data_IF_012451101571
#
_entry.id   IF_012451101571
#
_cell.length_a   1.000
_cell.length_b   1.000
_cell.length_c   1.000
_cell.angle_alpha   90.00
_cell.angle_beta   90.00
_cell.angle_gamma   90.00
#
_symmetry.space_group_name_H-M   'P 1'
#
loop_
_entity.id
_entity.type
_entity.pdbx_description
1 polymer ?
#
# COMPACT_ATOMS: atom_id res chain seq x y z
N UNK A 1 -12.28 -18.49 -9.11
CA UNK A 1 -10.67 -18.17 -9.17
C UNK A 1 -10.34 -17.53 -10.37
N UNK A 2 -9.41 -16.45 -10.66
CA UNK A 2 -8.99 -16.08 -12.02
C UNK A 2 -8.41 -17.00 -12.81
N UNK A 3 -8.46 -17.25 -14.00
CA UNK A 3 -7.68 -18.19 -14.84
C UNK A 3 -6.48 -17.37 -15.53
N UNK A 4 -5.80 -18.07 -16.53
CA UNK A 4 -4.88 -17.85 -17.04
C UNK A 4 -5.82 -16.39 -18.13
N UNK A 5 -5.46 -15.57 -18.57
CA UNK A 5 -6.06 -14.63 -19.36
C UNK A 5 -7.06 -14.45 -18.89
N UNK A 6 -7.97 -14.14 -17.63
CA UNK A 6 -8.75 -13.47 -17.13
C UNK A 6 -8.79 -12.16 -17.07
N UNK A 7 -9.95 -11.31 -17.07
CA UNK A 7 -9.77 -9.83 -16.85
C UNK A 7 -9.66 -9.44 -15.23
N UNK A 8 -8.74 -8.59 -14.69
CA UNK A 8 -8.62 -8.31 -13.40
C UNK A 8 -7.87 -6.88 -13.67
N UNK A 9 -9.14 -5.73 -12.50
CA UNK A 9 -8.88 -4.68 -11.86
C UNK A 9 -7.54 -4.51 -11.06
N UNK A 10 -6.56 -3.87 -11.69
CA UNK A 10 -5.52 -3.44 -10.97
C UNK A 10 -5.03 -1.69 -11.06
N UNK A 11 -4.08 -1.29 -10.60
CA UNK A 11 -3.59 0.11 -10.22
C UNK A 11 -2.12 -0.26 -11.59
N UNK A 12 -2.74 0.46 -12.61
CA UNK A 12 -1.43 0.35 -13.87
C UNK A 12 -0.53 2.05 -13.75
N UNK A 13 0.51 1.25 -13.13
CA UNK A 13 1.59 2.47 -12.71
C UNK A 13 2.07 3.51 -14.06
N UNK A 14 1.29 3.01 -15.18
CA UNK A 14 1.57 3.63 -16.38
C UNK A 14 0.53 4.49 -17.27
N UNK A 15 -0.82 4.08 -16.99
CA UNK A 15 -2.19 4.79 -16.58
C UNK A 15 -2.42 5.45 -15.63
N UNK A 16 -1.94 5.40 -14.47
CA UNK A 16 -1.88 6.17 -13.42
C UNK A 16 -3.28 6.28 -13.17
N UNK A 17 -4.27 5.28 -13.00
CA UNK A 17 -5.42 4.90 -12.94
C UNK A 17 -5.62 3.48 -12.64
N UNK A 18 -6.63 3.20 -11.80
CA UNK A 18 -7.04 1.70 -11.99
C UNK A 18 -7.85 1.11 -13.87
N UNK A 19 -7.37 0.34 -14.20
CA UNK A 19 -7.83 -0.37 -15.07
C UNK A 19 -8.11 -1.73 -15.42
N UNK A 20 -8.58 -2.04 -16.12
CA UNK A 20 -8.40 -3.58 -16.64
C UNK A 20 -7.27 -4.11 -17.40
N UNK A 21 -6.86 -5.16 -16.56
CA UNK A 21 -5.68 -5.97 -16.83
C UNK A 21 -6.33 -7.08 -17.21
N UNK A 22 -4.97 -7.91 -17.81
CA UNK A 22 -5.25 -9.80 -18.38
C UNK A 22 -3.93 -10.09 -17.51
N UNK A 23 -4.61 -11.15 -16.94
CA UNK A 23 -4.02 -12.08 -16.31
C UNK A 23 -2.69 -12.83 -16.76
N UNK A 24 -1.12 -12.58 -16.97
CA UNK A 24 -0.68 -12.91 -17.92
C UNK A 24 0.03 -14.16 -17.28
N UNK A 25 0.28 -13.99 -15.87
CA UNK A 25 1.36 -15.00 -14.89
C UNK A 25 0.86 -15.36 -14.12
N UNK A 26 0.54 -16.89 -13.94
CA UNK A 26 0.18 -17.07 -12.39
C UNK A 26 1.25 -18.23 -12.12
N UNK A 27 1.21 -18.48 -10.68
CA UNK A 27 1.90 -19.35 -9.87
C UNK A 27 0.66 -19.82 -8.97
N UNK A 28 0.32 -21.39 -9.54
CA UNK A 28 -0.63 -21.93 -8.83
C UNK A 28 -1.82 -21.34 -8.64
N UNK A 29 -2.39 -20.74 -7.65
CA UNK A 29 -3.96 -20.14 -7.41
C UNK A 29 -3.70 -18.37 -7.46
N UNK A 30 -2.40 -18.25 -7.35
CA UNK A 30 -2.40 -16.52 -7.02
C UNK A 30 -1.43 -16.03 -8.78
N UNK A 31 -2.19 -14.76 -8.43
CA UNK A 31 -1.44 -13.73 -10.11
C UNK A 31 -0.53 -13.38 -9.27
N UNK A 32 0.42 -13.60 -10.14
CA UNK A 32 2.21 -12.70 -10.24
C UNK A 32 1.97 -11.47 -10.94
N UNK A 33 2.08 -11.62 -12.77
CA UNK A 33 1.78 -10.50 -12.95
C UNK A 33 0.77 -10.87 -14.49
N UNK A 34 0.31 -8.89 -14.63
CA UNK A 34 -0.48 -8.69 -15.17
C UNK A 34 -0.23 -7.53 -16.41
N UNK A 35 -1.46 -7.48 -17.48
CA UNK A 35 -0.83 -6.77 -18.47
C UNK A 35 -2.35 -5.57 -18.63
N UNK A 36 -1.54 -4.50 -18.86
CA UNK A 36 -2.53 -3.30 -18.89
C UNK A 36 -3.51 -4.01 -20.02
N UNK A 37 -4.72 -3.58 -20.20
CA UNK A 37 -5.33 -3.49 -21.82
C UNK A 37 -5.65 -2.38 -22.48
N UNK A 38 -5.05 -1.33 -21.67
CA UNK A 38 -5.32 -0.13 -22.13
C UNK A 38 -4.03 0.53 -22.94
N UNK A 39 -2.93 0.01 -22.31
CA UNK A 39 -1.46 0.48 -22.40
C UNK A 39 -0.80 -0.86 -22.69
N UNK A 40 -0.87 -1.78 -22.55
CA UNK A 40 -0.06 -3.20 -23.20
C UNK A 40 1.10 -3.39 -22.12
N UNK A 41 1.36 -2.32 -21.16
CA UNK A 41 2.64 -2.64 -20.19
C UNK A 41 2.01 -3.61 -19.11
N UNK A 42 3.10 -4.67 -19.31
CA UNK A 42 3.40 -5.54 -18.28
C UNK A 42 3.65 -5.44 -16.46
N UNK A 43 2.75 -5.62 -15.39
CA UNK A 43 3.71 -5.30 -14.17
C UNK A 43 2.67 -6.73 -13.41
N UNK A 44 3.97 -6.35 -12.11
CA UNK A 44 3.71 -7.41 -11.22
C UNK A 44 2.26 -6.83 -10.82
N UNK A 45 1.28 -7.78 -10.45
CA UNK A 45 0.00 -7.62 -10.16
C UNK A 45 0.41 -7.40 -8.41
N UNK A 46 -0.76 -6.10 -8.39
CA UNK A 46 -0.54 -5.13 -6.31
C UNK A 46 -1.40 -5.80 -6.05
N UNK A 47 -3.11 -7.06 -6.41
CA UNK A 47 -3.67 -7.25 -5.77
C UNK A 47 -4.75 -5.56 -4.92
N UNK A 48 -4.63 -4.54 -5.81
CA UNK A 48 -5.40 -3.83 -5.41
C UNK A 48 -4.93 -3.30 -4.00
N UNK A 49 -3.82 -3.40 -3.57
CA UNK A 49 -3.23 -2.93 -1.89
C UNK A 49 -2.58 -1.52 -2.04
N UNK A 50 -3.75 -0.80 -2.57
CA UNK A 50 -3.98 1.06 -2.19
C UNK A 50 -4.62 1.03 -0.93
N UNK A 51 -4.84 0.14 -0.29
CA UNK A 51 -5.30 -0.18 1.12
C UNK A 51 -3.90 -0.42 1.66
N UNK A 52 -3.28 0.94 2.40
CA UNK A 52 -2.33 1.01 3.87
C UNK A 52 -2.61 -0.37 4.38
N UNK A 53 -1.77 -0.68 4.36
CA UNK A 53 -1.18 -1.72 5.51
C UNK A 53 -2.70 -1.35 6.71
N UNK A 54 -2.92 -2.53 7.45
CA UNK A 54 -3.53 -1.89 8.59
C UNK A 54 -2.83 -2.09 9.67
N UNK A 55 -1.90 -0.99 10.01
CA UNK A 55 -1.45 -0.59 11.05
C UNK A 55 -2.75 -0.03 11.72
N UNK A 56 -2.35 -1.03 12.85
CA UNK A 56 -3.69 -0.94 13.90
C UNK A 56 -3.77 0.65 14.38
N UNK A 57 -5.14 1.22 14.55
CA UNK A 57 -5.27 2.32 15.23
C UNK A 57 -4.37 2.78 16.01
N UNK A 58 -3.94 2.43 16.65
CA UNK A 58 -2.84 2.14 17.68
C UNK A 58 -1.67 2.91 17.66
N UNK A 59 -1.11 1.63 16.64
CA UNK A 59 0.18 2.33 16.16
C UNK A 59 0.62 3.68 15.24
N UNK A 60 -0.73 3.97 14.11
CA UNK A 60 -0.82 4.65 13.46
C UNK A 60 -0.47 5.95 14.75
N UNK A 61 -1.82 5.80 16.07
CA UNK A 61 -1.75 7.20 16.48
C UNK A 61 -0.24 7.82 17.56
N UNK A 62 0.19 6.16 17.88
CA UNK A 62 1.63 6.55 18.55
C UNK A 62 2.62 7.08 17.54
N UNK A 63 2.67 7.02 16.01
CA UNK A 63 3.18 7.48 15.26
C UNK A 63 3.36 9.14 14.91
N UNK A 64 1.90 9.47 15.00
CA UNK A 64 1.22 11.05 15.35
C UNK A 64 1.54 11.59 16.12
N UNK A 65 1.59 10.85 17.32
CA UNK A 65 1.95 11.58 18.72
C UNK A 65 3.10 11.87 18.56
N UNK A 66 4.15 10.94 18.31
CA UNK A 66 5.50 11.15 18.28
C UNK A 66 6.01 12.11 17.49
N UNK A 67 5.10 12.21 16.17
CA UNK A 67 5.54 13.48 15.18
C UNK A 67 5.12 14.73 15.56
N UNK A 68 3.85 15.00 16.32
CA UNK A 68 3.73 16.43 17.02
C UNK A 68 4.57 16.33 18.50
N UNK A 69 4.75 15.66 19.09
CA UNK A 69 5.62 15.83 20.34
C UNK A 69 6.78 16.48 20.00
N UNK A 70 7.19 16.18 18.82
CA UNK A 70 8.52 17.03 18.28
C UNK A 70 8.49 18.23 17.40
N UNK A 71 6.67 18.29 16.93
CA UNK A 71 6.90 19.76 16.34
C UNK A 71 6.77 20.85 17.35
N UNK A 72 6.51 20.56 19.20
CA UNK A 72 5.89 21.59 20.04
C UNK A 72 7.54 21.82 20.66
N UNK A 73 8.23 22.42 19.86
CA UNK A 73 9.52 23.40 20.77
C UNK A 73 8.63 24.74 21.55
N UNK A 74 8.20 24.16 22.79
CA UNK A 74 7.58 25.05 23.42
C UNK A 74 8.08 24.43 24.92
N UNK A 75 9.65 24.80 25.31
CA UNK A 75 10.55 24.59 26.48
C UNK A 75 9.70 23.72 27.23
N UNK A 76 10.08 22.85 27.99
CA UNK A 76 10.42 22.82 29.55
C UNK A 76 10.62 21.17 30.34
N UNK A 77 11.82 20.77 30.57
CA UNK A 77 12.05 19.46 30.56
C UNK A 77 11.36 19.15 32.29
N UNK A 78 10.67 18.07 32.96
CA UNK A 78 10.93 17.20 33.61
C UNK A 78 12.17 16.52 34.81
N UNK A 79 12.64 17.68 35.39
CA UNK A 79 13.40 16.91 36.37
C UNK A 79 13.00 15.80 37.37
N UNK A 80 13.55 14.59 37.09
CA UNK A 80 13.07 13.52 38.02
C UNK A 80 14.08 13.81 39.31
N UNK A 81 13.61 14.42 40.15
CA UNK A 81 14.12 14.36 41.51
C UNK A 81 13.01 12.76 42.01
N UNK A 82 14.11 11.93 42.13
CA UNK A 82 13.25 10.58 43.40
C UNK A 82 14.32 10.95 44.44
N UNK A 83 14.22 10.74 45.95
CA UNK A 83 15.44 11.06 46.74
C UNK A 83 15.62 9.54 47.08
#
# INVERSE_FOLDING_TARGET
MPRLGDDIDDYCSRCQRTTDHSVVVMAGDEVQKVRCRTCGFEHKYRKNKGGRKEMSAQEAFQKVLASVSGQVGGSASPKKKSK
#
